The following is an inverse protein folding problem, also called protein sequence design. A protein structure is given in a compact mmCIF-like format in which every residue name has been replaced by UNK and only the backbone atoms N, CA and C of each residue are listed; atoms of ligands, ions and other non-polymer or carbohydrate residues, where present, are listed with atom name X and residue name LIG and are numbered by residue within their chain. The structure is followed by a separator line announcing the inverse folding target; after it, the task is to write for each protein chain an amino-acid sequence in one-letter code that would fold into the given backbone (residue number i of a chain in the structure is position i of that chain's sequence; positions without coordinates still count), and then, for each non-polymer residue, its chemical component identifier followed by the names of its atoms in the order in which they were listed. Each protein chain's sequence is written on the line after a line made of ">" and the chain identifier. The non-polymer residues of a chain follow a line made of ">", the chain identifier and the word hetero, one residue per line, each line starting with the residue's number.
data_IF_717025298308
#
_entry.id   IF_717025298308
#
_cell.length_a   1.000
_cell.length_b   1.000
_cell.length_c   1.000
_cell.angle_alpha   90.00
_cell.angle_beta   90.00
_cell.angle_gamma   90.00
#
_symmetry.space_group_name_H-M   'P 1'
#
loop_
_entity.id
_entity.type
_entity.pdbx_description
1 polymer ?
#
# COMPACT_ATOMS: atom_id res chain seq x y z
N UNK A 1 14.55 -5.06 15.59
CA UNK A 1 14.43 -3.93 15.53
C UNK A 1 15.73 -2.68 15.49
N UNK A 2 16.83 -2.85 16.30
CA UNK A 2 17.83 -1.67 15.88
C UNK A 2 19.02 -1.98 14.91
N UNK A 3 19.43 -3.29 14.55
CA UNK A 3 20.24 -3.40 13.49
C UNK A 3 19.70 -3.39 11.86
N UNK A 4 18.54 -3.51 11.71
CA UNK A 4 17.63 -3.93 10.36
C UNK A 4 17.31 -2.32 10.22
N UNK A 5 16.80 -1.81 11.37
CA UNK A 5 16.03 -0.26 11.31
C UNK A 5 17.40 0.57 11.08
N UNK A 6 18.41 0.57 11.64
CA UNK A 6 20.01 1.23 11.51
C UNK A 6 20.14 1.00 10.18
N UNK A 7 20.42 -0.26 9.47
CA UNK A 7 20.45 -0.50 7.88
C UNK A 7 19.27 0.56 6.84
N UNK A 8 18.71 0.73 7.49
CA UNK A 8 17.06 0.93 6.60
C UNK A 8 17.33 2.61 6.20
N UNK A 9 17.61 3.29 7.77
CA UNK A 9 17.89 4.93 7.93
C UNK A 9 19.71 5.31 7.00
N UNK A 10 20.73 3.89 6.81
CA UNK A 10 21.39 4.12 6.47
C UNK A 10 21.54 4.14 4.63
N UNK A 11 20.02 3.01 4.46
CA UNK A 11 20.26 2.83 2.56
C UNK A 11 19.20 4.92 2.75
N UNK A 12 18.14 5.30 3.24
CA UNK A 12 17.74 6.44 3.12
C UNK A 12 18.37 7.08 3.02
N UNK A 13 19.85 7.42 4.25
CA UNK A 13 20.79 8.56 3.68
C UNK A 13 21.64 8.23 2.73
N UNK A 14 21.81 7.06 2.71
CA UNK A 14 22.83 6.95 1.10
C UNK A 14 22.16 7.51 -0.60
N UNK A 15 20.53 7.86 -0.14
CA UNK A 15 19.95 8.09 -1.79
C UNK A 15 19.45 9.41 -1.40
N UNK A 16 20.00 10.09 -0.04
CA UNK A 16 19.55 11.64 0.01
C UNK A 16 20.12 12.97 -0.48
N UNK A 17 20.81 12.26 -2.04
CA UNK A 17 21.57 13.62 -2.44
C UNK A 17 20.78 14.53 -2.49
N UNK A 18 19.64 14.30 -3.13
CA UNK A 18 19.02 15.72 -3.49
C UNK A 18 17.75 16.13 -2.45
N UNK A 19 17.66 15.97 -0.94
CA UNK A 19 16.79 16.26 -0.01
C UNK A 19 15.13 15.06 -0.48
N UNK A 20 15.29 14.22 -1.26
CA UNK A 20 14.25 13.18 -1.48
C UNK A 20 15.07 12.05 -1.12
N UNK A 21 14.70 11.14 0.41
CA UNK A 21 14.85 9.96 0.73
C UNK A 21 13.88 8.81 0.10
N UNK A 22 14.70 8.19 -0.87
CA UNK A 22 13.67 7.02 -1.02
C UNK A 22 13.63 5.90 -0.47
N UNK A 23 12.75 5.63 0.30
CA UNK A 23 12.68 4.35 0.75
C UNK A 23 12.84 3.43 0.08
N UNK A 24 14.13 2.29 0.60
CA UNK A 24 14.32 1.28 -0.17
C UNK A 24 14.19 0.42 1.24
N UNK A 25 13.91 -0.96 0.79
CA UNK A 25 13.98 -2.10 1.63
C UNK A 25 14.42 -3.46 1.12
N UNK A 26 14.67 -4.14 1.75
CA UNK A 26 15.47 -5.73 1.58
C UNK A 26 14.35 -6.91 1.65
N UNK A 27 13.46 -7.50 0.76
CA UNK A 27 12.51 -8.97 1.17
C UNK A 27 13.62 -9.90 1.83
N UNK A 28 13.06 -10.70 1.95
CA UNK A 28 13.87 -11.86 2.71
C UNK A 28 14.84 -12.21 1.88
N UNK A 29 13.98 -12.96 0.78
CA UNK A 29 15.00 -13.30 -0.62
C UNK A 29 15.89 -12.43 -1.18
N UNK A 30 16.49 -11.56 -0.79
CA UNK A 30 17.56 -10.53 -0.93
C UNK A 30 17.06 -9.60 -2.23
N UNK A 31 16.19 -9.60 -2.40
CA UNK A 31 15.68 -8.40 -3.40
C UNK A 31 15.35 -7.58 -3.14
N UNK A 32 16.10 -6.03 -3.47
CA UNK A 32 15.38 -4.59 -2.97
C UNK A 32 14.39 -4.41 -3.37
N UNK A 33 13.41 -3.56 -3.21
CA UNK A 33 12.05 -2.73 -3.53
C UNK A 33 12.28 -1.33 -2.96
N UNK A 34 11.93 -0.32 -3.90
CA UNK A 34 11.58 1.24 -4.22
C UNK A 34 10.13 0.96 -3.38
N UNK A 35 8.94 1.12 -2.34
CA UNK A 35 8.12 0.92 -2.40
C UNK A 35 7.01 2.13 -2.81
N UNK A 36 7.48 3.29 -3.06
CA UNK A 36 7.24 4.55 -3.41
C UNK A 36 6.78 4.25 -4.60
N UNK A 37 8.14 4.08 -5.49
CA UNK A 37 7.64 4.03 -6.89
C UNK A 37 6.13 3.05 -7.59
N UNK A 38 6.07 1.72 -6.62
CA UNK A 38 4.96 0.92 -7.00
C UNK A 38 4.27 1.61 -6.60
N UNK A 39 3.95 2.24 -5.07
CA UNK A 39 2.69 3.07 -4.54
C UNK A 39 2.39 4.30 -5.48
N UNK A 40 3.33 5.20 -6.53
CA UNK A 40 2.59 6.09 -7.34
C UNK A 40 1.74 5.46 -8.45
N UNK A 41 2.19 4.24 -9.13
CA UNK A 41 1.63 3.43 -9.96
C UNK A 41 0.35 3.08 -9.99
N UNK A 42 0.25 2.32 -8.64
CA UNK A 42 -1.02 1.67 -7.88
C UNK A 42 -1.98 3.35 -7.74
N UNK A 43 -1.96 4.32 -7.48
CA UNK A 43 -2.72 5.36 -7.23
C UNK A 43 -3.08 6.03 -8.66
N UNK A 44 -2.37 5.46 -9.64
CA UNK A 44 -3.00 5.82 -11.14
C UNK A 44 -4.55 4.96 -11.59
N UNK A 45 -4.52 4.32 -9.89
CA UNK A 45 -5.93 3.88 -10.60
C UNK A 45 -7.20 4.41 -9.91
N UNK A 46 -7.92 5.14 -10.25
CA UNK A 46 -9.63 5.60 -10.16
C UNK A 46 -10.21 4.92 -9.00
N UNK A 47 -9.81 3.32 -8.89
CA UNK A 47 -10.33 3.19 -7.28
C UNK A 47 -9.46 3.14 -6.06
N UNK A 48 -8.56 3.42 -6.67
CA UNK A 48 -7.35 3.78 -4.78
C UNK A 48 -7.03 4.88 -4.81
N UNK A 49 -7.66 5.47 -3.56
CA UNK A 49 -7.27 6.80 -2.67
C UNK A 49 -6.14 6.90 -2.53
N UNK A 50 -5.49 5.63 -1.54
CA UNK A 50 -4.15 6.15 -0.59
C UNK A 50 -3.43 4.45 -0.71
N UNK A 51 -2.97 4.33 -0.86
CA UNK A 51 -1.89 2.95 -0.60
C UNK A 51 -0.69 2.88 -0.07
N UNK A 52 -0.23 2.05 0.45
CA UNK A 52 1.41 1.30 1.34
C UNK A 52 1.78 0.27 1.09
N UNK A 53 2.81 0.07 0.62
CA UNK A 53 3.18 -1.21 0.34
C UNK A 53 4.05 -1.59 1.23
N UNK A 54 4.01 -2.45 2.00
CA UNK A 54 4.57 -3.25 3.32
C UNK A 54 5.21 -4.95 2.69
N UNK A 55 6.90 -4.92 3.03
CA UNK A 55 7.34 -6.30 2.54
C UNK A 55 8.68 -6.65 3.56
N UNK A 56 8.94 -5.34 4.47
CA UNK A 56 10.53 -5.50 5.12
C UNK A 56 10.74 -6.65 5.59
N UNK A 57 12.13 -7.07 5.14
CA UNK A 57 12.18 -8.42 5.67
C UNK A 57 11.52 -9.39 5.54
N UNK A 58 10.27 -9.74 4.82
CA UNK A 58 8.94 -10.49 4.32
C UNK A 58 9.46 -11.21 2.95
N UNK A 59 8.72 -12.44 3.29
CA UNK A 59 8.20 -13.15 1.95
C UNK A 59 8.09 -12.61 0.60
N UNK A 60 6.83 -11.45 0.49
CA UNK A 60 6.39 -10.99 -0.81
C UNK A 60 6.01 -9.30 -0.08
N UNK A 61 5.43 -8.78 -0.78
CA UNK A 61 5.17 -7.11 -0.55
C UNK A 61 3.39 -8.02 -0.29
N UNK A 62 2.99 -7.14 0.27
CA UNK A 62 1.32 -6.67 0.75
C UNK A 62 1.30 -5.51 0.33
N UNK A 63 -0.27 -5.00 0.13
CA UNK A 63 -0.78 -3.34 0.46
C UNK A 63 -1.70 -3.30 0.70
N UNK A 64 -2.06 -2.23 1.84
CA UNK A 64 -2.77 -1.83 2.52
C UNK A 64 -3.20 -0.69 1.49
N UNK A 65 -4.66 -0.48 1.18
CA UNK A 65 -5.41 0.54 -0.05
C UNK A 65 -6.57 0.91 0.76
N UNK A 66 -6.33 2.21 0.78
CA UNK A 66 -7.61 3.49 1.35
C UNK A 66 -8.41 3.36 0.27
N UNK A 67 -9.41 2.75 -0.36
CA UNK A 67 -10.28 2.80 -1.03
C UNK A 67 -10.87 4.10 -1.88
N UNK A 68 -11.14 4.26 -3.05
CA UNK A 68 -12.15 5.75 -3.64
C UNK A 68 -13.49 5.03 -3.37
N UNK A 69 -14.02 5.77 -2.84
CA UNK A 69 -15.53 5.71 -2.23
C UNK A 69 -16.26 6.04 -3.34
N UNK A 70 -16.19 7.10 -4.00
CA UNK A 70 -17.13 7.47 -4.95
C UNK A 70 -16.83 6.42 -6.06
N UNK A 71 -15.67 6.01 -6.47
CA UNK A 71 -15.43 5.55 -7.76
C UNK A 71 -16.03 3.77 -7.17
N UNK A 72 -16.00 3.36 -6.10
CA UNK A 72 -16.47 2.41 -5.64
C UNK A 72 -18.08 2.01 -5.53
N UNK A 73 -18.60 3.34 -4.98
CA UNK A 73 -20.29 3.41 -5.54
C UNK A 73 -20.82 3.16 -6.89
N UNK A 74 -19.82 4.31 -7.23
CA UNK A 74 -20.40 4.20 -9.33
C UNK A 74 -20.65 2.71 -9.58
N UNK A 75 -19.42 2.07 -9.41
CA UNK A 75 -18.99 0.43 -9.92
C UNK A 75 -19.71 -0.57 -8.99
N UNK A 76 -20.28 -0.23 -7.79
CA UNK A 76 -21.13 -1.29 -7.26
C UNK A 76 -22.86 -0.94 -8.11
N UNK A 77 -23.29 0.60 -8.02
CA UNK A 77 -24.50 0.91 -8.87
C UNK A 77 -24.38 0.53 -10.31
N UNK A 78 -23.57 0.40 -10.64
CA UNK A 78 -23.55 -0.29 -12.44
C UNK A 78 -23.51 -1.54 -12.42
N UNK A 79 -22.95 -2.17 -11.45
CA UNK A 79 -23.12 -3.76 -11.69
C UNK A 79 -23.65 -4.12 -10.18
N UNK A 80 -24.92 -3.80 -9.90
CA UNK A 80 -26.18 -4.36 -9.24
C UNK A 80 -25.62 -4.41 -7.78
N UNK A 81 -24.56 -4.22 -7.39
CA UNK A 81 -24.00 -4.93 -5.58
C UNK A 81 -24.35 -4.28 -5.20
N UNK A 82 -25.26 -5.30 -4.10
CA UNK A 82 -25.99 -4.67 -2.80
C UNK A 82 -25.34 -4.23 -1.75
N UNK A 83 -25.77 -3.84 -0.47
CA UNK A 83 -25.27 -3.92 0.81
C UNK A 83 -24.58 -2.22 0.79
N UNK A 84 -23.30 -2.46 2.09
CA UNK A 84 -23.27 -1.19 2.86
C UNK A 84 -21.09 -1.20 2.22
N UNK A 85 -21.00 0.08 2.33
CA UNK A 85 -19.42 0.11 2.02
C UNK A 85 -18.68 -1.40 2.47
N UNK A 86 -19.23 -1.39 3.76
CA UNK A 86 -18.28 -2.39 4.79
C UNK A 86 -18.47 -4.10 3.78
N UNK A 87 -19.47 -4.26 3.42
CA UNK A 87 -19.97 -5.20 3.09
C UNK A 87 -19.11 -5.69 1.42
N UNK A 88 -18.84 -4.40 0.84
CA UNK A 88 -18.09 -4.51 -0.44
C UNK A 88 -16.91 -4.42 -0.36
N UNK A 89 -16.16 -4.00 0.98
CA UNK A 89 -14.41 -4.69 0.85
C UNK A 89 -14.59 -6.17 1.19
N UNK A 90 -15.80 -6.98 1.25
CA UNK A 90 -15.51 -8.30 1.68
C UNK A 90 -15.77 -8.75 0.27
N UNK A 91 -16.77 -8.36 -0.28
CA UNK A 91 -17.45 -9.00 -1.43
C UNK A 91 -16.27 -9.49 -2.52
N UNK A 92 -16.29 -10.46 -3.37
CA UNK A 92 -15.74 -10.98 -4.04
C UNK A 92 -15.30 -10.37 -5.61
N UNK A 93 -16.39 -9.99 -6.27
CA UNK A 93 -16.67 -8.90 -7.15
C UNK A 93 -15.18 -7.59 -7.22
N UNK A 94 -15.82 -6.93 -5.84
CA UNK A 94 -15.11 -5.70 -5.26
C UNK A 94 -13.55 -6.25 -5.25
N UNK A 95 -13.14 -7.67 -4.62
CA UNK A 95 -11.64 -8.15 -4.32
C UNK A 95 -11.01 -8.54 -5.45
N UNK A 96 -11.90 -9.02 -6.85
CA UNK A 96 -11.63 -9.16 -7.79
C UNK A 96 -11.09 -8.01 -8.62
N UNK A 97 -11.72 -6.94 -8.79
CA UNK A 97 -11.44 -5.41 -9.24
C UNK A 97 -10.13 -5.04 -8.65
N UNK A 98 -9.87 -5.16 -7.48
CA UNK A 98 -9.26 -4.54 -7.06
C UNK A 98 -7.49 -5.45 -7.51
N UNK A 99 -7.96 -6.74 -7.71
CA UNK A 99 -6.70 -7.45 -8.06
C UNK A 99 -6.47 -7.12 -9.25
N UNK A 100 -7.20 -6.80 -9.87
CA UNK A 100 -6.89 -6.95 -11.74
C UNK A 100 -6.34 -5.58 -12.00
N UNK A 101 -6.89 -3.87 -10.90
CA UNK A 101 -6.18 -2.73 -11.01
C UNK A 101 -4.90 -3.17 -10.31
N UNK A 102 -4.32 -3.60 -9.23
CA UNK A 102 -2.99 -3.78 -9.30
C UNK A 102 -2.10 -4.70 -10.25
N UNK A 103 -2.56 -5.71 -11.04
CA UNK A 103 -2.01 -6.22 -11.76
C UNK A 103 -1.68 -4.84 -13.01
N UNK A 104 -3.12 -4.37 -13.19
CA UNK A 104 -2.65 -3.48 -14.56
C UNK A 104 -1.77 -2.56 -14.41
N UNK A 105 -1.68 -1.61 -13.19
CA UNK A 105 -0.97 -0.76 -12.45
C UNK A 105 0.69 -1.09 -12.16
N UNK A 106 0.73 -2.19 -11.78
CA UNK A 106 1.94 -2.87 -11.39
C UNK A 106 2.59 -3.66 -12.12
N UNK A 107 2.30 -3.70 -13.15
CA UNK A 107 2.65 -3.93 -14.84
C UNK A 107 4.03 -4.52 -15.16
N UNK A 108 4.66 -3.51 -15.21
CA UNK A 108 6.31 -2.90 -15.59
C UNK A 108 7.15 -2.95 -14.21
N UNK A 109 6.40 -3.42 -13.06
CA UNK A 109 7.66 -3.94 -12.22
C UNK A 109 7.94 -5.17 -11.74
N UNK A 110 8.95 -5.46 -11.29
CA UNK A 110 9.35 -7.24 -11.29
C UNK A 110 8.24 -7.63 -10.44
N UNK A 111 8.10 -9.26 -10.35
CA UNK A 111 7.11 -10.06 -9.66
C UNK A 111 7.49 -9.91 -8.30
N UNK A 112 8.99 -9.45 -7.73
CA UNK A 112 8.81 -9.59 -6.53
C UNK A 112 8.47 -7.97 -5.75
N UNK A 113 8.33 -7.06 -6.77
CA UNK A 113 7.85 -6.01 -6.37
C UNK A 113 6.56 -5.72 -6.08
N UNK A 114 5.49 -6.74 -6.85
CA UNK A 114 4.37 -6.68 -6.97
C UNK A 114 3.40 -7.16 -5.44
N UNK A 115 2.74 -6.59 -4.61
CA UNK A 115 2.21 -6.97 -3.73
C UNK A 115 1.21 -8.35 -4.67
N UNK A 116 1.44 -8.69 -3.48
CA UNK A 116 0.77 -10.43 -3.39
C UNK A 116 -0.74 -10.73 -3.01
N UNK A 117 -0.85 -10.05 -1.93
CA UNK A 117 -1.96 -9.79 -1.33
C UNK A 117 -2.29 -8.48 -0.75
N UNK A 118 -3.58 -8.17 -0.50
CA UNK A 118 -3.94 -6.71 -0.39
C UNK A 118 -5.21 -6.36 1.07
N UNK A 119 -5.21 -5.56 1.56
CA UNK A 119 -6.33 -5.38 2.52
C UNK A 119 -6.91 -3.60 2.38
N UNK A 120 -8.12 -3.85 2.14
CA UNK A 120 -9.39 -2.77 1.64
C UNK A 120 -9.49 -2.37 3.21
N UNK A 121 -9.56 -0.63 3.23
CA UNK A 121 -9.99 0.39 4.05
C UNK A 121 -10.55 1.13 3.59
N UNK A 122 -11.69 1.60 4.44
CA UNK A 122 -12.56 2.98 4.42
C UNK A 122 -11.94 4.18 4.80
N UNK A 123 -11.03 4.32 5.63
CA UNK A 123 -10.76 5.03 6.50
C UNK A 123 -9.64 6.17 6.08
N UNK A 124 -9.84 7.73 5.73
CA UNK A 124 -8.19 7.72 5.24
C UNK A 124 -7.45 8.51 5.52
N UNK A 125 -6.45 8.39 5.06
CA UNK A 125 -5.03 8.65 6.37
C UNK A 125 -4.95 10.21 5.94
N UNK A 126 -4.92 11.10 6.71
CA UNK A 126 -4.67 12.18 6.99
C UNK A 126 -4.05 12.56 7.82
N UNK A 127 -3.40 14.22 8.16
CA UNK A 127 -2.79 14.44 9.30
C UNK A 127 -3.00 14.77 10.34
N UNK A 128 -4.93 14.65 10.76
CA UNK A 128 -5.57 15.02 11.96
C UNK A 128 -5.01 13.43 12.49
N UNK A 129 -5.02 12.33 11.86
CA UNK A 129 -5.28 10.82 12.38
C UNK A 129 -3.66 10.39 12.72
N UNK A 130 -3.00 11.17 11.94
CA UNK A 130 -1.54 11.42 12.40
C UNK A 130 -1.01 10.33 11.56
N UNK A 131 -0.98 10.22 10.54
CA UNK A 131 -0.87 8.83 9.10
C UNK A 131 -0.22 9.47 8.09
N UNK A 132 -0.27 10.92 7.77
CA UNK A 132 0.71 11.95 6.95
C UNK A 132 1.13 12.96 7.59
N UNK A 133 2.41 13.17 7.13
CA UNK A 133 2.87 14.78 7.38
C UNK A 133 2.12 15.74 6.83
N UNK A 134 2.19 16.63 7.25
CA UNK A 134 1.67 17.88 6.62
C UNK A 134 1.93 18.27 5.40
N UNK A 135 3.08 18.18 5.13
CA UNK A 135 3.27 18.10 3.32
C UNK A 135 3.04 16.55 2.92
N UNK A 136 1.65 16.09 3.30
CA UNK A 136 0.98 14.74 3.12
C UNK A 136 2.15 13.89 2.23
N UNK A 137 3.23 13.35 3.26
CA UNK A 137 3.62 12.25 3.00
C UNK A 137 3.56 11.39 3.93
N UNK A 138 3.63 9.82 3.93
CA UNK A 138 2.47 8.83 4.24
C UNK A 138 3.75 8.97 5.50
N UNK A 139 3.53 8.52 7.19
CA UNK A 139 4.49 7.72 7.98
C UNK A 139 4.10 6.53 8.32
N UNK A 140 4.88 5.93 7.46
CA UNK A 140 4.86 4.28 7.28
C UNK A 140 4.75 3.80 8.77
N UNK A 141 6.04 4.23 9.62
CA UNK A 141 5.66 3.80 10.97
C UNK A 141 4.48 3.59 11.43
N UNK A 142 4.14 4.61 11.72
CA UNK A 142 2.79 4.40 12.28
C UNK A 142 1.70 4.32 11.26
N UNK A 143 1.60 4.27 10.34
CA UNK A 143 0.58 3.35 9.35
C UNK A 143 1.00 1.58 9.32
N UNK A 144 2.08 1.37 10.18
CA UNK A 144 2.45 -0.06 10.17
C UNK A 144 1.94 -0.70 11.95
N UNK A 145 2.04 0.38 12.65
CA UNK A 145 1.66 0.35 13.88
C UNK A 145 0.26 -0.18 14.01
N UNK A 146 -0.61 1.10 13.17
CA UNK A 146 -2.09 1.39 13.32
C UNK A 146 -2.72 0.06 12.73
N UNK A 147 -2.00 -0.72 11.99
CA UNK A 147 -2.77 -1.83 10.94
C UNK A 147 -1.69 -3.12 11.46
N UNK A 148 -1.20 -3.64 12.01
CA UNK A 148 -0.46 -4.50 12.35
C UNK A 148 -0.84 -5.71 12.29
N UNK A 149 -1.74 -6.00 12.81
CA UNK A 149 -3.00 -7.32 12.79
C UNK A 149 -3.35 -7.69 11.43
N UNK A 150 -3.74 -6.12 11.00
CA UNK A 150 -3.88 -6.53 9.35
C UNK A 150 -2.87 -6.91 8.20
N UNK A 151 -1.46 -6.17 8.53
CA UNK A 151 -0.48 -6.51 8.04
C UNK A 151 0.02 -8.44 8.50
N UNK A 152 -0.22 -8.44 9.95
CA UNK A 152 0.50 -9.88 9.75
C UNK A 152 -0.92 -11.19 9.69
N UNK A 153 -1.93 -10.75 9.17
CA UNK A 153 -2.86 -11.42 8.86
C UNK A 153 -2.64 -11.93 6.90
N UNK A 154 -1.99 -10.98 6.48
CA UNK A 154 -1.61 -11.16 4.84
C UNK A 154 -0.63 -12.35 4.63
N UNK A 155 0.21 -12.64 5.54
CA UNK A 155 1.25 -13.69 5.52
C UNK A 155 1.05 -15.06 6.16
#
# INVERSE_FOLDING_TARGET
>A
IGVAQTRWIRAQTCLGRNGRVKEIYKLENGKYCVPALVEEALKLSPFINQVMIYGFQKLYNVALIVVEVDALKTHASRNNIAGTLEDWLKDEEILKLYKQELRKYAADFQDYERPKRFHLLTEEWTVDNNLITPTLKLKRNRVEECFQEELAGMY
#
